data_IF_088556264836
#
_entry.id   IF_088556264836
#
_cell.length_a   1.000
_cell.length_b   1.000
_cell.length_c   1.000
_cell.angle_alpha   90.00
_cell.angle_beta   90.00
_cell.angle_gamma   90.00
#
_symmetry.space_group_name_H-M   'P 1'
#
loop_
_entity.id
_entity.type
_entity.pdbx_description
1 polymer ?
#
# COMPACT_ATOMS: atom_id res chain seq x y z
N UNK A 1 -14.35 5.18 -3.81
CA UNK A 1 -13.58 4.02 -3.68
C UNK A 1 -13.87 4.58 -1.89
N UNK A 2 -12.92 5.21 -1.66
CA UNK A 2 -12.81 5.99 0.04
C UNK A 2 -13.98 5.75 0.25
N UNK A 3 -14.49 6.48 0.23
CA UNK A 3 -16.13 6.74 0.77
C UNK A 3 -16.79 5.60 1.18
N UNK A 4 -16.64 3.88 -0.02
CA UNK A 4 -17.41 2.56 0.43
C UNK A 4 -16.33 1.96 1.65
N UNK A 5 -15.57 2.57 1.87
CA UNK A 5 -14.25 1.57 2.87
C UNK A 5 -14.71 2.63 4.15
N UNK A 6 -15.07 3.98 3.92
CA UNK A 6 -15.35 4.53 5.19
C UNK A 6 -17.18 4.15 5.76
N UNK A 7 -17.54 3.82 4.69
CA UNK A 7 -18.83 3.42 4.90
C UNK A 7 -18.87 2.22 5.72
N UNK A 8 -17.61 1.18 5.80
CA UNK A 8 -17.62 0.12 6.31
C UNK A 8 -17.03 0.43 7.71
N UNK A 9 -17.39 1.70 8.27
CA UNK A 9 -16.99 2.51 9.80
C UNK A 9 -15.63 1.58 9.98
N UNK A 10 -14.80 1.84 9.87
CA UNK A 10 -13.62 1.40 10.50
C UNK A 10 -13.02 2.30 11.80
N UNK A 11 -12.52 1.67 12.85
CA UNK A 11 -11.96 2.36 14.16
C UNK A 11 -10.97 3.32 13.54
N UNK A 12 -10.43 2.53 12.88
CA UNK A 12 -9.00 3.12 12.17
C UNK A 12 -8.77 3.97 10.61
N UNK A 13 -8.33 4.48 10.17
CA UNK A 13 -8.23 4.90 8.48
C UNK A 13 -6.98 5.73 8.89
N UNK A 14 -6.10 5.80 7.30
CA UNK A 14 -5.35 6.55 7.13
C UNK A 14 -4.85 6.34 5.94
N UNK A 15 -4.43 6.84 4.78
CA UNK A 15 -3.99 7.21 3.60
C UNK A 15 -2.71 7.08 3.51
N UNK A 16 -1.81 6.30 3.13
CA UNK A 16 -0.25 6.54 2.52
C UNK A 16 -0.50 7.23 0.83
N UNK A 17 0.60 8.08 0.68
CA UNK A 17 0.94 8.62 -0.10
C UNK A 17 2.61 8.57 -0.60
N UNK A 18 3.06 8.29 -1.97
CA UNK A 18 4.21 8.61 -2.61
C UNK A 18 5.36 9.77 -2.33
N UNK A 19 5.76 9.88 -1.68
CA UNK A 19 6.91 10.94 -1.81
C UNK A 19 7.07 11.38 -3.17
N UNK A 20 7.04 13.03 -3.42
CA UNK A 20 6.77 13.66 -4.44
C UNK A 20 8.47 14.21 -4.94
N UNK A 21 9.55 13.67 -3.81
CA UNK A 21 11.05 13.39 -4.14
C UNK A 21 11.51 12.25 -4.15
N UNK A 22 12.71 12.12 -4.76
CA UNK A 22 13.53 11.04 -5.03
C UNK A 22 13.55 10.01 -3.61
N UNK A 23 13.47 8.81 -4.12
CA UNK A 23 13.32 8.06 -2.78
C UNK A 23 14.63 7.44 -1.99
N UNK A 24 15.14 6.66 -1.15
CA UNK A 24 16.44 6.01 -0.79
C UNK A 24 16.29 4.89 -2.05
N UNK A 25 15.61 4.27 -2.62
CA UNK A 25 15.58 3.52 -3.65
C UNK A 25 16.08 4.04 -5.06
N UNK A 26 16.15 5.45 -5.32
CA UNK A 26 16.55 5.67 -6.44
C UNK A 26 18.07 6.40 -6.18
N UNK A 27 18.53 6.27 -4.41
CA UNK A 27 19.76 6.63 -4.08
C UNK A 27 20.59 5.57 -5.40
N UNK A 28 20.32 4.54 -4.38
CA UNK A 28 20.45 3.07 -4.32
C UNK A 28 20.80 2.64 -5.73
N UNK A 29 19.70 2.68 -6.59
CA UNK A 29 19.53 2.30 -7.83
C UNK A 29 19.08 3.34 -8.84
N UNK A 30 19.83 4.39 -9.93
CA UNK A 30 19.91 5.26 -10.23
C UNK A 30 18.49 5.02 -11.17
N UNK A 31 18.30 3.60 -11.73
CA UNK A 31 17.15 2.95 -13.09
C UNK A 31 16.40 2.81 -12.42
N UNK A 32 16.08 2.93 -10.81
CA UNK A 32 14.59 2.15 -10.31
C UNK A 32 13.77 3.07 -10.87
N UNK A 33 12.64 2.34 -11.30
CA UNK A 33 11.31 2.71 -12.07
C UNK A 33 11.49 3.64 -13.56
N UNK A 34 12.80 3.71 -13.79
CA UNK A 34 13.21 3.95 -15.45
C UNK A 34 12.33 3.90 -16.61
N UNK A 35 11.70 2.70 -16.67
CA UNK A 35 11.46 2.28 -18.02
C UNK A 35 9.44 2.29 -17.28
N UNK A 36 9.16 2.81 -16.57
CA UNK A 36 7.93 2.90 -16.34
C UNK A 36 7.33 4.56 -16.90
N UNK A 37 6.61 3.86 -17.58
CA UNK A 37 5.82 5.24 -18.74
C UNK A 37 5.21 6.25 -17.85
N UNK A 38 5.92 7.66 -18.21
CA UNK A 38 5.71 8.66 -17.68
C UNK A 38 3.99 8.74 -17.30
N UNK A 39 3.64 9.03 -16.23
CA UNK A 39 2.13 9.82 -15.59
C UNK A 39 1.51 10.72 -17.00
N UNK A 40 0.48 10.78 -17.17
CA UNK A 40 0.31 11.19 -18.37
C UNK A 40 -0.56 12.91 -17.49
N UNK A 41 0.04 13.85 -18.21
CA UNK A 41 -0.13 15.02 -17.40
C UNK A 41 -1.65 15.68 -16.87
N UNK A 42 -2.94 15.12 -17.65
CA UNK A 42 -4.02 15.49 -17.02
C UNK A 42 -4.19 14.35 -15.78
N UNK A 43 -3.32 13.26 -15.76
CA UNK A 43 -3.35 12.42 -14.23
C UNK A 43 -2.81 13.09 -13.35
N UNK A 44 -1.46 13.44 -13.55
CA UNK A 44 -1.15 14.75 -12.25
C UNK A 44 -1.31 15.59 -11.93
N UNK A 45 -2.00 16.32 -12.66
CA UNK A 45 -3.01 17.50 -12.42
C UNK A 45 -4.10 17.05 -11.17
N UNK A 46 -4.66 15.65 -11.37
CA UNK A 46 -5.53 15.54 -10.42
C UNK A 46 -5.06 15.02 -8.89
N UNK A 47 -3.89 14.50 -8.98
CA UNK A 47 -3.76 14.57 -7.07
C UNK A 47 -3.35 15.47 -6.62
N UNK A 48 -2.91 16.61 -6.61
CA UNK A 48 -3.31 17.94 -5.56
C UNK A 48 -4.81 18.17 -5.30
N UNK A 49 -5.79 17.92 -6.42
CA UNK A 49 -7.03 18.11 -5.96
C UNK A 49 -7.54 16.72 -5.06
N UNK A 50 -7.05 15.76 -5.10
CA UNK A 50 -7.56 14.58 -4.46
C UNK A 50 -7.16 14.73 -3.14
N UNK A 51 -5.84 15.26 -2.78
CA UNK A 51 -5.12 15.50 -1.78
C UNK A 51 -5.52 16.59 -1.09
N UNK A 52 -6.24 17.47 -1.41
CA UNK A 52 -7.27 18.65 -1.14
C UNK A 52 -8.49 18.10 -0.61
N UNK A 53 -9.00 17.63 -1.49
CA UNK A 53 -10.37 16.38 -1.37
C UNK A 53 -10.57 15.95 0.34
N UNK A 54 -9.38 15.48 0.60
CA UNK A 54 -8.65 14.23 1.28
C UNK A 54 -8.62 15.09 3.13
N UNK A 55 -7.81 16.03 2.88
CA UNK A 55 -7.88 17.63 3.71
C UNK A 55 -9.24 18.01 4.03
N UNK A 56 -9.84 18.31 3.14
CA UNK A 56 -11.42 18.94 3.48
C UNK A 56 -12.24 18.14 4.27
N UNK A 57 -12.03 16.62 3.58
CA UNK A 57 -12.52 15.71 4.41
C UNK A 57 -11.99 15.24 5.44
N UNK A 58 -11.24 16.00 6.28
CA UNK A 58 -10.42 15.57 7.49
C UNK A 58 -10.19 14.55 7.79
N UNK A 59 -9.75 13.71 6.39
CA UNK A 59 -9.11 11.96 6.39
C UNK A 59 -7.83 12.10 6.84
N UNK A 60 -7.27 11.75 7.78
CA UNK A 60 -5.61 11.26 8.20
C UNK A 60 -4.96 10.86 6.91
N UNK A 61 -3.97 11.33 6.36
CA UNK A 61 -2.60 11.05 5.55
C UNK A 61 -1.75 11.47 5.97
N UNK A 62 -0.52 10.52 5.00
CA UNK A 62 0.70 10.82 5.76
C UNK A 62 1.68 10.67 4.65
N UNK A 63 2.39 11.82 4.09
CA UNK A 63 3.58 11.75 2.91
C UNK A 63 4.65 12.02 3.79
N UNK A 64 5.64 11.24 3.73
CA UNK A 64 7.27 11.12 4.21
C UNK A 64 8.15 11.29 3.15
N UNK A 65 9.06 12.32 3.19
CA UNK A 65 9.23 12.80 2.23
C UNK A 65 10.64 11.89 2.11
N UNK A 66 11.18 11.00 0.81
CA UNK A 66 12.28 10.09 0.63
C UNK A 66 11.43 8.51 0.69
N UNK A 67 10.17 8.65 1.02
CA UNK A 67 9.61 7.13 1.23
C UNK A 67 8.28 6.70 0.76
N UNK A 68 8.25 5.49 0.15
CA UNK A 68 6.82 5.66 -0.82
C UNK A 68 6.11 5.12 0.02
N UNK A 69 4.76 4.36 -0.56
CA UNK A 69 3.55 4.99 0.02
C UNK A 69 3.67 3.02 0.73
N UNK A 70 3.90 2.21 0.29
CA UNK A 70 4.64 0.76 0.43
C UNK A 70 5.38 1.02 1.61
N UNK A 71 6.21 1.66 2.08
CA UNK A 71 6.98 1.93 2.92
C UNK A 71 6.27 2.39 4.10
N UNK A 72 5.48 3.30 4.20
CA UNK A 72 4.79 3.64 5.00
C UNK A 72 3.82 2.81 5.30
N UNK A 73 3.20 2.56 4.69
CA UNK A 73 1.85 1.25 4.80
C UNK A 73 2.92 -0.21 5.80
N UNK A 74 4.12 -0.74 5.26
CA UNK A 74 5.04 -1.64 5.30
C UNK A 74 4.85 -1.20 7.15
N UNK A 75 5.34 0.22 7.55
CA UNK A 75 5.67 0.52 8.87
C UNK A 75 4.89 0.38 9.98
N UNK A 76 3.64 1.08 9.61
CA UNK A 76 1.80 0.99 10.03
C UNK A 76 1.77 -0.24 10.86
N UNK A 77 1.70 -1.36 9.43
CA UNK A 77 1.20 -2.78 9.56
C UNK A 77 2.02 -3.53 10.45
N UNK A 78 3.42 -3.41 10.19
CA UNK A 78 4.63 -3.94 11.43
C UNK A 78 4.56 -3.53 12.82
N UNK A 79 3.75 -2.09 12.69
CA UNK A 79 3.94 -1.48 14.28
C UNK A 79 2.88 -2.41 14.79
N UNK A 80 1.73 -2.24 14.26
CA UNK A 80 0.33 -2.88 15.01
C UNK A 80 0.07 -4.16 14.49
N UNK A 81 0.99 -4.77 13.63
CA UNK A 81 -0.07 -6.42 13.94
C UNK A 81 0.31 -7.23 14.86
N UNK A 82 0.95 -6.72 15.79
CA UNK A 82 1.17 -7.59 16.97
C UNK A 82 0.14 -7.42 18.31
N UNK A 83 -0.75 -6.33 17.93
CA UNK A 83 -2.24 -6.31 18.54
C UNK A 83 -3.22 -7.19 17.94
N UNK A 84 -3.65 -7.72 19.42
CA UNK A 84 -4.51 -8.54 19.10
C UNK A 84 -6.10 -8.57 18.57
N UNK A 85 -5.88 -7.45 19.08
CA UNK A 85 -7.72 -6.47 18.94
C UNK A 85 -8.05 -6.08 17.60
N UNK A 86 -6.88 -6.18 16.72
CA UNK A 86 -6.00 -4.93 15.39
C UNK A 86 -6.99 -6.26 14.34
N UNK A 87 -7.67 -5.40 13.22
CA UNK A 87 -7.60 -6.14 11.99
C UNK A 87 -7.57 -5.52 11.01
N UNK A 88 -6.06 -5.72 10.11
CA UNK A 88 -5.97 -4.66 9.37
C UNK A 88 -6.16 -5.23 7.74
N UNK A 89 -6.95 -3.72 7.22
CA UNK A 89 -7.19 -4.51 5.49
C UNK A 89 -6.10 -3.15 4.92
N UNK A 90 -5.43 -3.58 3.94
CA UNK A 90 -4.60 -3.17 3.34
C UNK A 90 -4.88 -2.89 1.52
N UNK A 91 -5.49 -1.57 1.43
CA UNK A 91 -6.12 -1.77 0.34
C UNK A 91 -5.12 -0.79 -0.77
N UNK A 92 -4.46 -1.87 -1.64
CA UNK A 92 -3.68 -2.02 -3.07
C UNK A 92 -4.03 -2.95 -3.88
N UNK A 93 -3.47 -2.56 -4.91
CA UNK A 93 -3.01 -3.55 -5.94
C UNK A 93 -1.55 -3.95 -5.91
N UNK A 94 -0.67 -3.80 -5.43
CA UNK A 94 0.24 -3.70 -5.27
C UNK A 94 0.51 -5.20 -4.70
N UNK A 95 1.48 -6.21 -5.23
CA UNK A 95 1.57 -7.50 -5.34
C UNK A 95 2.56 -7.70 -3.79
N UNK A 96 3.65 -6.25 -4.12
CA UNK A 96 4.70 -6.76 -3.10
C UNK A 96 4.33 -6.08 -1.69
N UNK A 97 3.02 -5.75 -1.19
CA UNK A 97 2.16 -5.77 -0.01
C UNK A 97 1.94 -6.59 0.57
N UNK A 98 1.84 -7.90 -0.17
CA UNK A 98 1.40 -9.51 -0.18
C UNK A 98 2.29 -10.04 1.07
N UNK A 99 3.77 -9.40 1.02
CA UNK A 99 4.39 -9.79 2.05
C UNK A 99 3.91 -9.37 3.43
N UNK A 100 3.44 -8.82 4.01
CA UNK A 100 3.01 -7.98 4.95
C UNK A 100 1.69 -9.21 5.52
N UNK A 101 0.97 -10.13 4.63
CA UNK A 101 0.32 -10.91 5.46
C UNK A 101 0.27 -11.99 6.55
N UNK A 102 -0.52 -11.41 7.38
CA UNK A 102 -0.17 -12.75 8.83
C UNK A 102 -1.95 -12.70 9.27
N UNK A 103 -1.61 -13.31 10.52
CA UNK A 103 -3.02 -14.32 11.01
C UNK A 103 -4.19 -13.39 11.15
N UNK A 104 -3.88 -11.81 11.08
CA UNK A 104 -4.76 -10.35 11.40
C UNK A 104 -4.41 -9.60 10.30
N UNK A 105 -3.65 -9.43 9.45
CA UNK A 105 -3.29 -8.70 8.47
C UNK A 105 -3.70 -9.17 6.55
N UNK A 106 -4.85 -8.12 6.37
CA UNK A 106 -5.17 -8.87 5.07
C UNK A 106 -4.60 -7.75 3.69
N UNK A 107 -4.78 -8.21 2.27
CA UNK A 107 -4.59 -7.53 0.99
C UNK A 107 -5.69 -7.23 0.25
N UNK A 108 -6.44 -6.00 -0.18
CA UNK A 108 -7.40 -6.18 -1.08
C UNK A 108 -6.94 -5.13 -1.97
N UNK A 109 -7.50 -6.06 -3.08
CA UNK A 109 -7.40 -5.42 -4.68
C UNK A 109 -8.96 -4.62 -4.73
N UNK A 110 -8.90 -3.44 -4.83
CA UNK A 110 -9.60 -2.65 -4.94
C UNK A 110 -10.39 -2.53 -6.18
N UNK A 111 -9.89 -2.80 -6.94
CA UNK A 111 -10.42 -3.34 -8.94
C UNK A 111 -11.24 -4.30 -8.95
N UNK A 112 -10.64 -5.69 -8.10
CA UNK A 112 -10.92 -7.19 -8.64
C UNK A 112 -12.22 -7.11 -6.73
N UNK A 113 -12.05 -6.23 -5.78
CA UNK A 113 -12.76 -6.71 -4.59
C UNK A 113 -12.45 -7.45 -4.11
N UNK A 114 -11.24 -8.30 -4.14
CA UNK A 114 -11.17 -9.60 -3.68
C UNK A 114 -9.77 -9.15 -2.27
N UNK A 115 -10.64 -9.54 -1.21
CA UNK A 115 -9.39 -9.77 0.10
C UNK A 115 -8.82 -10.91 0.37
N UNK A 116 -7.87 -10.41 0.19
CA UNK A 116 -6.58 -12.04 0.04
C UNK A 116 -6.14 -12.08 1.62
N UNK A 117 -6.14 -13.72 2.35
CA UNK A 117 -5.37 -14.14 3.33
C UNK A 117 -3.80 -14.80 3.10
N UNK A 118 -3.60 -14.79 4.19
CA UNK A 118 -2.34 -16.22 4.13
C UNK A 118 -2.43 -17.43 3.44
N UNK A 119 -4.25 -18.22 3.57
CA UNK A 119 -4.51 -19.32 3.10
C UNK A 119 -4.48 -19.11 1.40
N UNK A 120 -5.01 -17.76 0.76
CA UNK A 120 -5.42 -17.50 -0.14
C UNK A 120 -4.33 -17.59 -1.10
N UNK A 121 -3.06 -16.50 -0.05
CA UNK A 121 -1.64 -16.38 -0.99
C UNK A 121 -1.44 -17.91 -1.02
N UNK A 122 -1.31 -18.70 0.12
CA UNK A 122 -0.64 -20.30 -0.47
C UNK A 122 -0.80 -20.77 -1.04
N UNK A 123 -2.21 -20.71 -1.59
CA UNK A 123 -2.60 -21.29 -2.58
C UNK A 123 -2.43 -20.51 -4.16
N UNK A 124 -1.89 -19.30 -4.00
CA UNK A 124 -1.42 -18.88 -5.27
C UNK A 124 -0.35 -19.01 -6.21
N UNK A 125 0.84 -19.09 -4.90
CA UNK A 125 2.05 -19.12 -4.81
C UNK A 125 2.61 -20.26 -4.34
N UNK A 126 2.55 -20.88 -3.45
CA UNK A 126 2.87 -21.83 -3.07
C UNK A 126 3.83 -22.22 -2.20
N UNK A 127 3.91 -20.77 -1.48
CA UNK A 127 4.91 -20.70 -0.66
C UNK A 127 4.62 -19.27 0.79
N UNK A 128 5.15 -19.21 1.93
CA UNK A 128 4.66 -18.19 2.65
C UNK A 128 4.96 -16.93 2.52
N UNK A 129 4.20 -15.83 2.47
CA UNK A 129 4.23 -14.78 2.42
C UNK A 129 5.67 -13.62 2.85
N UNK A 130 6.22 -14.65 3.66
CA UNK A 130 7.93 -13.99 4.12
C UNK A 130 8.89 -13.83 3.14
N UNK A 131 8.48 -15.38 2.54
CA UNK A 131 9.51 -15.48 0.96
C UNK A 131 9.05 -14.11 -0.21
N UNK A 132 8.21 -13.50 -0.13
CA UNK A 132 7.40 -13.04 -1.25
C UNK A 132 8.64 -11.90 -1.90
N UNK A 133 9.44 -11.18 -1.22
CA UNK A 133 10.75 -10.33 -1.08
C UNK A 133 11.79 -11.11 -2.02
N UNK A 134 11.98 -12.58 -1.72
CA UNK A 134 12.87 -13.45 -2.38
C UNK A 134 12.31 -13.22 -3.53
N UNK A 135 11.34 -14.18 -3.66
CA UNK A 135 10.28 -14.29 -4.97
C UNK A 135 10.97 -13.48 -6.00
N UNK A 136 10.61 -12.32 -5.76
CA UNK A 136 9.88 -10.62 -6.32
C UNK A 136 11.63 -10.39 -6.96
N UNK A 137 13.01 -10.84 -5.88
CA UNK A 137 13.99 -10.27 -6.50
C UNK A 137 14.75 -11.72 -7.63
N UNK A 138 13.98 -12.17 -7.61
CA UNK A 138 15.00 -13.65 -8.53
C UNK A 138 13.82 -13.70 -9.71
N UNK A 139 12.65 -13.04 -9.96
CA UNK A 139 12.06 -13.01 -11.48
C UNK A 139 11.96 -11.15 -12.35
#
# INVERSE_FOLDING_TARGET
MILKILAEKPDYFVIAWDSPVKTHRHESFPEYKANRKKMEDDFKQQIPITQQMIEDMKLPSLIVPGYEADDIIATLVTRYKSEPELVIDVYSSDKDLKQLLDHNVFCIDPMKNNRVDTKQFLQEFLFSPSFMLDYLALI
#
